data_IF_527657069850
#
_entry.id   IF_527657069850
#
_cell.length_a   1.000
_cell.length_b   1.000
_cell.length_c   1.000
_cell.angle_alpha   90.00
_cell.angle_beta   90.00
_cell.angle_gamma   90.00
#
_symmetry.space_group_name_H-M   'P 1'
#
loop_
_entity.id
_entity.type
_entity.pdbx_description
1 polymer ?
#
# COMPACT_ATOMS: atom_id res chain seq x y z
N UNK A 1 23.54 -40.07 -8.35
CA UNK A 1 23.25 -39.10 -7.25
C UNK A 1 22.49 -38.07 -7.65
N UNK A 2 20.76 -37.96 -8.08
CA UNK A 2 20.31 -36.79 -8.24
C UNK A 2 20.31 -36.07 -6.77
N UNK A 3 20.96 -34.99 -7.30
CA UNK A 3 21.33 -33.93 -6.34
C UNK A 3 19.55 -33.39 -6.32
N UNK A 4 19.34 -33.23 -4.96
CA UNK A 4 18.10 -32.40 -4.40
C UNK A 4 18.28 -31.26 -4.39
N UNK A 5 17.11 -30.31 -5.91
CA UNK A 5 17.46 -28.91 -6.10
C UNK A 5 16.97 -28.82 -4.42
N UNK A 6 17.10 -28.61 -3.48
CA UNK A 6 16.16 -27.85 -2.55
C UNK A 6 15.55 -27.03 -2.62
N UNK A 7 14.28 -27.30 -2.89
CA UNK A 7 13.00 -26.19 -3.42
C UNK A 7 13.64 -24.54 -2.05
N UNK A 8 14.29 -23.95 -2.12
CA UNK A 8 14.63 -22.87 -1.64
C UNK A 8 13.08 -21.72 -1.58
N UNK A 9 12.13 -22.80 -0.52
CA UNK A 9 10.91 -21.53 -0.61
C UNK A 9 11.04 -20.20 0.39
N UNK A 10 12.05 -19.22 -0.61
CA UNK A 10 11.78 -18.08 -0.62
C UNK A 10 9.82 -17.70 -0.74
N UNK A 11 9.35 -17.24 0.65
CA UNK A 11 7.79 -16.89 0.53
C UNK A 11 7.39 -15.87 -0.99
N UNK A 12 7.58 -16.83 -1.90
CA UNK A 12 7.38 -16.00 -3.31
C UNK A 12 5.78 -16.24 -3.94
N UNK A 13 5.47 -15.11 -3.35
CA UNK A 13 3.78 -15.17 -3.92
C UNK A 13 3.98 -15.67 -5.46
N UNK A 14 3.00 -16.98 -5.32
CA UNK A 14 3.00 -17.05 -7.18
C UNK A 14 1.51 -16.94 -7.27
N UNK A 15 1.44 -16.44 -8.36
CA UNK A 15 0.23 -15.85 -9.40
C UNK A 15 -0.06 -16.42 -10.05
N UNK A 16 -1.11 -16.99 -10.55
CA UNK A 16 -2.01 -17.60 -11.48
C UNK A 16 -2.65 -16.49 -12.30
N UNK A 17 -2.37 -17.04 -14.17
CA UNK A 17 -2.84 -15.96 -14.75
C UNK A 17 -4.52 -16.57 -14.85
N UNK A 18 -5.45 -16.26 -15.03
CA UNK A 18 -6.85 -17.24 -15.05
C UNK A 18 -6.87 -16.93 -16.60
N UNK A 19 -6.44 -16.90 -17.67
CA UNK A 19 -6.60 -16.81 -18.79
C UNK A 19 -5.27 -17.73 -19.73
N UNK A 20 -4.27 -17.65 -19.35
CA UNK A 20 -3.43 -19.18 -19.22
C UNK A 20 -3.10 -19.84 -18.47
N UNK A 21 -3.85 -19.72 -17.55
CA UNK A 21 -3.33 -20.81 -16.33
C UNK A 21 -1.66 -20.88 -15.56
N UNK A 22 -1.12 -20.11 -16.70
CA UNK A 22 0.55 -19.91 -16.75
C UNK A 22 1.16 -19.08 -15.00
N UNK A 23 1.75 -19.96 -14.28
CA UNK A 23 2.26 -19.12 -13.05
C UNK A 23 3.57 -17.94 -13.80
N UNK A 24 3.18 -16.60 -12.39
CA UNK A 24 4.15 -15.60 -12.50
C UNK A 24 4.19 -15.09 -11.16
N UNK A 25 5.55 -15.06 -11.14
CA UNK A 25 6.03 -13.77 -9.55
C UNK A 25 5.61 -12.45 -10.03
N UNK A 26 5.42 -11.29 -9.42
CA UNK A 26 5.51 -9.87 -9.23
C UNK A 26 7.05 -9.47 -8.41
N UNK A 27 7.51 -8.85 -8.92
CA UNK A 27 8.95 -8.65 -8.16
C UNK A 27 8.75 -7.75 -7.26
N UNK A 28 8.95 -7.69 -5.81
CA UNK A 28 8.76 -6.43 -4.79
C UNK A 28 9.26 -5.64 -5.16
N UNK A 29 10.65 -5.24 -5.88
CA UNK A 29 11.10 -4.05 -6.49
C UNK A 29 10.42 -3.59 -6.95
N UNK A 30 10.08 -3.90 -8.05
CA UNK A 30 9.48 -2.94 -9.41
C UNK A 30 8.63 -3.42 -10.04
N UNK A 31 7.60 -4.14 -8.92
CA UNK A 31 6.22 -4.22 -9.31
C UNK A 31 5.74 -5.12 -10.98
N UNK A 32 6.69 -5.52 -11.46
CA UNK A 32 6.57 -6.50 -12.74
C UNK A 32 6.60 -7.42 -12.85
N UNK A 33 5.34 -8.17 -13.54
CA UNK A 33 5.47 -9.63 -13.77
C UNK A 33 6.85 -10.57 -14.59
N UNK A 34 7.24 -11.66 -13.79
CA UNK A 34 7.90 -12.55 -14.73
C UNK A 34 8.99 -12.34 -14.03
N UNK A 35 9.65 -11.60 -12.79
CA UNK A 35 10.99 -12.04 -12.59
C UNK A 35 10.81 -12.10 -10.76
N UNK A 36 11.48 -12.43 -9.87
CA UNK A 36 11.69 -11.84 -8.76
C UNK A 36 12.78 -10.99 -8.36
N UNK A 37 12.55 -10.14 -7.13
CA UNK A 37 13.85 -9.38 -6.34
C UNK A 37 14.97 -9.68 -6.84
N UNK A 38 15.70 -10.71 -6.18
CA UNK A 38 17.24 -10.84 -6.92
C UNK A 38 17.67 -10.53 -8.16
N UNK A 39 16.95 -11.52 -9.04
CA UNK A 39 16.94 -11.16 -10.84
C UNK A 39 16.84 -9.83 -11.21
N UNK A 40 15.70 -9.21 -10.54
CA UNK A 40 15.75 -7.43 -10.63
C UNK A 40 17.02 -7.03 -10.43
N UNK A 41 17.69 -7.18 -9.11
CA UNK A 41 19.21 -5.96 -8.77
C UNK A 41 20.56 -6.57 -9.87
N UNK A 42 20.44 -8.17 -10.24
CA UNK A 42 21.27 -8.18 -11.26
C UNK A 42 21.31 -7.50 -12.17
N UNK A 43 19.81 -7.26 -12.72
CA UNK A 43 19.76 -5.79 -14.00
C UNK A 43 19.67 -4.39 -13.67
N UNK A 44 19.78 -4.38 -12.67
CA UNK A 44 19.64 -3.04 -11.94
C UNK A 44 20.77 -3.33 -10.31
N UNK A 45 22.07 -3.18 -10.52
CA UNK A 45 23.03 -3.36 -9.63
C UNK A 45 22.62 -1.79 -8.95
N UNK A 46 22.37 -0.58 -9.65
CA UNK A 46 22.65 0.09 -8.73
C UNK A 46 21.18 0.75 -7.73
N UNK A 47 20.19 -0.07 -8.19
CA UNK A 47 18.68 -0.19 -7.34
C UNK A 47 18.42 -1.13 -6.15
N UNK A 48 19.98 -1.62 -5.83
CA UNK A 48 20.18 -2.84 -4.91
C UNK A 48 20.07 -2.33 -3.43
N UNK A 49 19.17 -2.15 -2.37
CA UNK A 49 19.08 -1.75 -1.18
C UNK A 49 20.69 -2.14 -0.38
N UNK A 50 21.56 -0.84 -0.70
CA UNK A 50 22.29 -1.38 0.16
C UNK A 50 22.19 -0.68 1.90
N UNK A 51 22.57 -1.71 2.88
CA UNK A 51 21.90 -1.37 4.02
C UNK A 51 22.52 -0.27 4.57
N UNK A 52 22.11 0.82 4.27
CA UNK A 52 22.42 1.79 5.23
C UNK A 52 21.72 3.05 4.57
N UNK A 53 21.10 3.65 5.70
CA UNK A 53 20.79 5.48 5.46
C UNK A 53 19.33 5.78 4.78
N UNK A 54 18.31 5.61 5.48
CA UNK A 54 17.36 6.96 4.85
C UNK A 54 18.18 7.76 3.96
N UNK A 55 17.86 8.51 3.38
CA UNK A 55 17.97 9.52 2.47
C UNK A 55 16.86 9.40 0.93
N UNK A 56 16.08 10.29 0.98
CA UNK A 56 15.43 10.60 -0.57
C UNK A 56 16.41 10.21 -1.48
N UNK A 57 15.49 9.62 -2.79
CA UNK A 57 16.06 9.71 -3.93
C UNK A 57 14.48 9.25 -5.17
N UNK A 58 14.24 10.62 -5.64
CA UNK A 58 12.85 11.34 -6.28
C UNK A 58 12.83 10.14 -7.15
N UNK A 59 11.61 8.93 -7.07
CA UNK A 59 11.04 8.46 -8.27
C UNK A 59 9.41 9.02 -8.25
N UNK A 60 9.27 9.93 -9.46
CA UNK A 60 7.84 10.17 -9.64
C UNK A 60 7.05 9.15 -9.71
N UNK A 61 6.19 8.35 -9.08
CA UNK A 61 5.82 7.44 -9.11
C UNK A 61 4.26 8.38 -8.78
N UNK A 62 3.14 8.54 -9.52
CA UNK A 62 1.97 9.19 -9.54
C UNK A 62 0.90 8.61 -8.03
N UNK A 63 0.06 9.36 -7.64
CA UNK A 63 -0.40 8.81 -6.36
C UNK A 63 -1.42 7.90 -6.71
N UNK A 64 -0.66 6.92 -6.58
CA UNK A 64 -1.78 5.85 -6.11
C UNK A 64 -2.32 6.12 -4.92
N UNK A 65 -3.61 6.25 -5.32
CA UNK A 65 -5.30 6.47 -3.92
C UNK A 65 -4.42 5.50 -3.16
N UNK A 66 -3.79 5.94 -1.54
CA UNK A 66 -3.92 5.22 -0.88
C UNK A 66 -4.19 5.40 0.19
N UNK A 67 -6.04 4.54 0.21
CA UNK A 67 -6.37 4.27 0.97
C UNK A 67 -5.69 3.93 2.20
N UNK A 68 -5.37 5.02 3.08
CA UNK A 68 -4.37 5.06 4.27
C UNK A 68 -6.07 3.85 5.33
N UNK A 69 -5.76 2.72 5.36
CA UNK A 69 -6.69 1.81 6.11
C UNK A 69 -6.73 3.14 7.84
N UNK A 70 -7.08 3.36 8.40
CA UNK A 70 -7.45 3.89 9.48
C UNK A 70 -6.54 2.58 10.73
N UNK A 71 -6.03 2.69 11.14
CA UNK A 71 -5.31 1.73 11.98
C UNK A 71 -5.26 2.49 13.15
N UNK A 72 -6.64 2.52 13.89
CA UNK A 72 -6.89 2.84 15.17
C UNK A 72 -5.86 1.17 16.13
N UNK A 73 -5.40 1.89 16.57
CA UNK A 73 -4.20 1.13 17.78
C UNK A 73 -3.89 2.58 18.60
N UNK A 74 -4.25 1.93 19.80
CA UNK A 74 -3.31 2.90 20.79
C UNK A 74 -2.20 2.22 21.35
N UNK A 75 -0.99 2.81 20.90
CA UNK A 75 0.37 2.83 21.06
C UNK A 75 0.26 4.05 22.34
N UNK A 76 0.24 3.64 23.23
CA UNK A 76 0.30 4.11 24.95
C UNK A 76 1.83 5.29 25.13
N UNK A 77 2.40 6.05 24.87
CA UNK A 77 3.23 6.88 25.28
C UNK A 77 2.74 8.36 25.16
N UNK A 78 2.17 8.88 26.77
CA UNK A 78 2.44 10.17 27.38
C UNK A 78 2.63 11.02 26.89
N UNK A 79 1.18 12.11 26.81
CA UNK A 79 1.05 13.80 26.83
C UNK A 79 1.47 14.38 25.70
N UNK A 80 0.05 13.97 24.70
CA UNK A 80 -0.72 15.71 24.00
C UNK A 80 -2.00 15.34 23.92
N UNK A 81 -3.15 16.02 24.08
CA UNK A 81 -4.07 16.51 23.61
C UNK A 81 -4.23 16.37 22.17
N UNK A 82 -5.38 16.31 21.78
CA UNK A 82 -5.68 16.22 20.56
C UNK A 82 -5.04 17.38 19.83
N UNK A 83 -4.70 17.16 18.73
CA UNK A 83 -3.72 18.41 17.52
C UNK A 83 -5.07 18.95 17.12
N UNK A 84 -4.46 20.43 17.33
CA UNK A 84 -5.53 21.54 16.47
C UNK A 84 -6.27 21.30 15.61
N UNK A 85 -5.55 20.62 14.43
CA UNK A 85 -5.61 20.17 12.94
C UNK A 85 -7.36 19.20 13.42
N UNK A 86 -6.61 18.05 14.26
CA UNK A 86 -7.04 17.29 14.76
C UNK A 86 -8.77 17.28 15.47
N UNK A 87 -8.87 18.40 16.09
CA UNK A 87 -10.02 18.57 16.51
C UNK A 87 -10.54 19.71 15.64
N UNK A 88 -10.08 20.57 14.64
CA UNK A 88 -10.60 21.13 13.37
C UNK A 88 -11.66 20.40 12.27
N UNK A 89 -10.84 19.00 12.21
CA UNK A 89 -11.00 18.22 11.22
C UNK A 89 -12.31 17.68 11.69
N UNK A 90 -12.57 17.52 13.01
CA UNK A 90 -13.45 16.44 13.65
C UNK A 90 -14.74 17.57 13.73
N UNK A 91 -14.43 19.16 14.14
CA UNK A 91 -15.49 19.86 13.90
C UNK A 91 -16.25 19.82 13.03
N UNK A 92 -15.28 19.94 11.87
CA UNK A 92 -15.73 20.18 10.45
C UNK A 92 -16.25 19.32 9.76
N UNK A 93 -16.11 17.73 10.20
CA UNK A 93 -16.67 17.03 10.00
C UNK A 93 -18.89 16.80 10.43
N UNK A 94 -18.31 17.21 11.58
CA UNK A 94 -19.57 17.30 12.20
C UNK A 94 -20.38 18.36 11.69
N UNK A 95 -20.02 19.50 11.71
CA UNK A 95 -20.81 20.36 10.55
C UNK A 95 -21.51 19.58 9.41
N UNK A 96 -20.68 18.99 8.64
CA UNK A 96 -21.06 18.43 7.31
C UNK A 96 -22.31 17.28 7.71
N UNK A 97 -22.47 16.80 9.10
CA UNK A 97 -22.98 15.88 9.09
C UNK A 97 -24.54 16.60 9.74
N UNK A 98 -24.25 17.77 10.64
CA UNK A 98 -25.35 18.59 10.96
C UNK A 98 -25.74 19.58 9.56
N UNK A 99 -25.13 19.58 8.70
CA UNK A 99 -26.00 20.36 7.60
C UNK A 99 -27.48 19.88 6.70
N UNK A 100 -28.28 20.59 6.90
CA UNK A 100 -29.77 19.96 6.64
C UNK A 100 -30.27 19.68 5.22
N UNK A 101 -29.05 20.82 4.64
CA UNK A 101 -29.10 20.72 3.00
C UNK A 101 -28.80 19.10 2.75
N UNK A 102 -28.24 18.73 3.47
CA UNK A 102 -27.79 17.00 3.05
C UNK A 102 -29.25 15.98 3.11
N UNK A 103 -30.21 16.64 4.34
CA UNK A 103 -31.20 15.94 5.03
C UNK A 103 -32.55 16.22 3.63
N UNK A 104 -31.93 17.26 2.65
CA UNK A 104 -33.29 17.45 1.73
C UNK A 104 -33.08 16.67 0.35
N UNK A 105 -31.90 16.65 -0.04
CA UNK A 105 -31.62 15.22 -0.94
C UNK A 105 -32.03 14.22 -0.76
N UNK A 106 -33.75 14.17 -0.87
CA UNK A 106 -34.24 13.04 -1.52
C UNK A 106 -33.95 12.40 -2.91
N UNK A 107 -33.11 11.37 -2.86
CA UNK A 107 -32.43 10.85 -3.72
C UNK A 107 -33.61 9.52 -3.78
N UNK A 108 -34.75 9.05 -3.51
CA UNK A 108 -35.66 8.34 -3.76
C UNK A 108 -36.50 9.39 -4.72
N UNK A 109 -36.25 9.20 -6.23
CA UNK A 109 -37.09 9.87 -7.53
C UNK A 109 -37.29 8.12 -7.12
N UNK A 110 -38.34 7.86 -7.33
CA UNK A 110 -39.06 6.59 -8.24
C UNK A 110 -39.13 6.74 -9.26
N UNK A 111 -38.69 5.38 -9.86
CA UNK A 111 -38.52 5.18 -11.51
C UNK A 111 -39.93 5.20 -12.45
#
# INVERSE_FOLDING_TARGET
MPSQQVLLTTDDKFYMCPHCKKGFTICSHCDKAGHHEAICFEKHPDQRPSKTSNSLASSKSKPVAQAHLAISSPTSHTVHGFTAEQIESKRNFQAMLANPEFKKLNINIEY
#
